data_IF_402795909662
#
_entry.id   IF_402795909662
#
_cell.length_a   1.000
_cell.length_b   1.000
_cell.length_c   1.000
_cell.angle_alpha   90.00
_cell.angle_beta   90.00
_cell.angle_gamma   90.00
#
_symmetry.space_group_name_H-M   'P 1'
#
loop_
_entity.id
_entity.type
_entity.pdbx_description
1 polymer ?
#
# COMPACT_ATOMS: atom_id res chain seq x y z
N UNK A 1 -4.60 13.07 8.64
CA UNK A 1 -4.67 11.80 7.54
C UNK A 1 -5.52 10.83 8.42
N UNK A 2 -6.24 10.20 7.79
CA UNK A 2 -7.18 9.08 8.18
C UNK A 2 -6.53 7.87 8.33
N UNK A 3 -7.08 6.51 9.47
CA UNK A 3 -6.24 5.88 9.20
C UNK A 3 -7.21 4.08 9.71
N UNK A 4 -6.81 3.39 9.37
CA UNK A 4 -7.54 1.99 8.79
C UNK A 4 -7.10 0.76 10.29
N UNK A 5 -7.73 0.31 10.55
CA UNK A 5 -7.29 -1.23 10.77
C UNK A 5 -7.07 -2.17 10.59
N UNK A 6 -5.84 -2.98 10.37
CA UNK A 6 -5.37 -4.25 8.99
C UNK A 6 -5.20 -5.23 10.24
N UNK A 7 -5.46 -6.61 9.91
CA UNK A 7 -5.07 -7.60 10.09
C UNK A 7 -4.40 -8.76 9.31
N UNK A 8 -3.55 -8.91 9.44
CA UNK A 8 -2.67 -9.84 8.71
C UNK A 8 -1.83 -10.86 9.41
N UNK A 9 -1.48 -12.59 9.00
CA UNK A 9 -0.58 -13.49 9.46
C UNK A 9 -1.60 -13.49 10.87
N UNK A 10 -2.68 -13.44 11.60
CA UNK A 10 -2.90 -13.60 13.19
C UNK A 10 -2.66 -12.42 13.75
N UNK A 11 -1.87 -11.13 13.36
CA UNK A 11 -2.03 -10.26 14.13
C UNK A 11 -2.81 -8.42 14.06
N UNK A 12 -2.95 -7.95 14.66
CA UNK A 12 -4.22 -7.39 14.76
C UNK A 12 -3.41 -5.55 15.14
N UNK A 13 -3.15 -4.45 13.67
CA UNK A 13 -3.02 -3.34 13.90
C UNK A 13 -3.88 -2.68 13.66
N UNK A 14 -3.61 -1.31 14.29
CA UNK A 14 -4.26 -0.16 14.32
C UNK A 14 -3.44 0.88 13.98
N UNK A 15 -4.60 1.76 13.36
CA UNK A 15 -4.00 3.14 13.25
C UNK A 15 -2.97 3.11 11.80
N UNK A 16 -3.20 2.05 11.13
CA UNK A 16 -2.63 2.51 9.94
C UNK A 16 -2.51 3.56 8.63
N UNK A 17 -1.60 3.65 8.71
CA UNK A 17 -1.70 4.66 7.42
C UNK A 17 -0.38 4.32 6.42
N UNK A 18 -0.61 4.53 5.11
CA UNK A 18 0.95 4.63 3.82
C UNK A 18 1.62 5.45 4.07
N UNK A 19 3.08 5.17 3.99
CA UNK A 19 4.15 6.21 3.73
C UNK A 19 4.24 5.73 2.22
N UNK A 20 4.12 7.28 1.42
CA UNK A 20 4.20 6.52 0.13
C UNK A 20 5.09 7.17 -0.73
N UNK A 21 5.97 6.49 -1.56
CA UNK A 21 7.45 7.11 -2.24
C UNK A 21 7.23 6.57 -3.32
N UNK A 22 8.73 6.50 -3.99
CA UNK A 22 8.64 5.73 -5.19
C UNK A 22 9.99 5.36 -5.48
N UNK A 23 9.59 4.50 -6.15
CA UNK A 23 10.77 3.68 -7.05
C UNK A 23 11.50 4.48 -7.91
N UNK A 24 12.91 3.57 -8.28
CA UNK A 24 13.73 4.41 -9.66
C UNK A 24 12.39 4.04 -10.70
N UNK A 25 12.31 5.17 -11.55
CA UNK A 25 11.73 5.61 -12.73
C UNK A 25 10.15 5.89 -12.79
N UNK A 26 9.86 6.30 -11.10
CA UNK A 26 8.91 7.17 -10.78
C UNK A 26 7.84 6.18 -10.79
N UNK A 27 8.09 4.60 -10.56
CA UNK A 27 6.95 4.07 -9.97
C UNK A 27 6.57 4.32 -8.45
N UNK A 28 5.15 3.80 -8.07
CA UNK A 28 4.84 4.27 -6.94
C UNK A 28 5.18 3.06 -5.67
N UNK A 29 5.66 3.34 -4.16
CA UNK A 29 5.85 2.62 -3.45
C UNK A 29 5.32 2.95 -2.21
N UNK A 30 4.34 1.48 -1.64
CA UNK A 30 3.72 2.10 -0.65
C UNK A 30 4.07 1.04 0.88
N UNK A 31 4.59 1.91 1.96
CA UNK A 31 5.01 1.22 2.72
C UNK A 31 3.74 0.97 3.88
N UNK A 32 3.42 0.14 4.54
CA UNK A 32 2.20 0.13 5.81
C UNK A 32 2.80 0.12 7.20
N UNK A 33 2.76 1.78 7.94
CA UNK A 33 2.77 1.97 9.39
C UNK A 33 1.68 1.90 10.22
N UNK A 34 1.81 1.33 11.38
CA UNK A 34 0.64 1.65 12.52
C UNK A 34 1.25 0.70 13.21
N UNK A 35 0.08 0.21 14.47
CA UNK A 35 0.64 0.04 15.71
C UNK A 35 0.10 -1.12 15.47
N UNK A 36 0.48 -2.18 16.74
CA UNK A 36 -0.01 -3.30 16.98
C UNK A 36 -1.07 -3.42 18.12
N UNK A 37 -1.91 -4.34 18.10
CA UNK A 37 -3.07 -3.96 18.95
C UNK A 37 -2.95 -3.07 20.06
N UNK A 38 -1.95 -4.00 21.17
CA UNK A 38 -1.62 -3.23 21.89
C UNK A 38 -0.58 -2.13 22.43
N UNK A 39 -0.08 -1.71 21.33
CA UNK A 39 1.19 -1.00 21.68
C UNK A 39 0.54 0.68 21.21
N UNK A 40 1.09 1.69 21.40
CA UNK A 40 0.91 3.07 21.27
C UNK A 40 2.27 3.07 20.39
N UNK A 41 2.91 2.70 20.56
CA UNK A 41 3.88 2.95 19.35
C UNK A 41 4.17 2.65 18.19
N UNK A 42 4.26 3.35 16.85
CA UNK A 42 3.98 3.62 15.44
C UNK A 42 5.24 2.71 14.91
N UNK A 43 5.10 2.08 14.13
CA UNK A 43 6.05 1.27 13.54
C UNK A 43 6.03 0.53 12.06
N UNK A 44 7.03 0.45 11.12
CA UNK A 44 6.89 0.30 9.94
C UNK A 44 6.58 -1.81 10.13
N UNK A 45 5.21 -1.88 9.52
CA UNK A 45 4.99 -2.91 9.48
C UNK A 45 4.93 -4.01 8.33
N UNK A 46 4.51 -3.54 7.10
CA UNK A 46 5.17 -4.37 5.70
C UNK A 46 5.57 -3.24 4.59
N UNK A 47 6.14 -3.43 3.53
CA UNK A 47 5.81 -3.25 2.17
C UNK A 47 4.79 -3.67 1.52
N UNK A 48 3.87 -2.78 1.11
CA UNK A 48 2.53 -3.10 0.52
C UNK A 48 3.10 -3.86 -1.03
N UNK A 49 3.88 -2.98 -1.45
CA UNK A 49 3.90 -2.91 -2.97
C UNK A 49 5.66 -3.83 -3.58
N UNK A 50 5.48 -4.67 -4.66
CA UNK A 50 6.67 -4.63 -5.05
C UNK A 50 7.40 -4.46 -6.41
N UNK A 51 8.31 -3.55 -6.41
CA UNK A 51 8.68 -3.43 -7.92
C UNK A 51 9.49 -4.07 -8.96
N UNK A 52 8.45 -3.54 -10.04
CA UNK A 52 8.64 -4.48 -11.34
C UNK A 52 9.22 -4.21 -11.92
N UNK A 53 9.55 -4.77 -13.39
CA UNK A 53 10.83 -4.00 -14.52
C UNK A 53 9.16 -3.59 -15.73
N UNK A 54 8.32 -4.57 -15.12
CA UNK A 54 6.90 -3.98 -16.46
C UNK A 54 6.48 -2.54 -15.84
N UNK A 55 6.65 -2.17 -17.30
CA UNK A 55 5.56 -0.67 -17.61
C UNK A 55 4.21 -0.84 -16.89
N UNK A 56 3.75 0.24 -16.21
CA UNK A 56 2.55 0.34 -15.06
C UNK A 56 2.04 1.73 -15.61
N UNK A 57 0.85 1.67 -15.63
CA UNK A 57 0.44 3.28 -15.13
C UNK A 57 0.37 3.62 -14.35
N UNK A 58 0.44 5.21 -14.47
CA UNK A 58 1.03 6.33 -13.58
C UNK A 58 0.34 5.79 -11.59
N UNK A 59 -1.41 5.22 -11.94
CA UNK A 59 -1.96 4.86 -10.59
C UNK A 59 -2.08 3.26 -10.63
N UNK A 60 -1.24 2.77 -11.23
CA UNK A 60 -0.81 1.29 -11.13
C UNK A 60 0.14 1.04 -10.04
N UNK A 61 0.06 -0.45 -9.11
CA UNK A 61 1.20 -0.85 -7.80
C UNK A 61 1.21 -2.53 -8.36
N UNK A 62 2.23 -3.16 -8.15
CA UNK A 62 2.43 -4.71 -7.91
C UNK A 62 1.87 -4.48 -5.96
N UNK A 63 0.60 -5.46 -5.81
CA UNK A 63 0.64 -5.59 -4.30
C UNK A 63 1.59 -6.80 -3.67
N UNK A 64 2.11 -6.60 -3.11
CA UNK A 64 2.68 -8.18 -2.33
C UNK A 64 1.59 -9.00 -1.52
N UNK A 65 0.38 -9.71 -1.91
CA UNK A 65 -0.57 -10.41 -1.14
C UNK A 65 -0.02 -11.70 -0.92
N UNK A 66 1.00 -12.35 -0.69
CA UNK A 66 1.84 -13.18 0.03
C UNK A 66 2.01 -12.55 1.27
N UNK A 67 3.06 -11.66 0.97
CA UNK A 67 3.47 -11.29 2.51
C UNK A 67 2.12 -10.19 3.57
N UNK A 68 1.40 -9.93 2.40
CA UNK A 68 0.19 -9.14 3.18
C UNK A 68 -0.71 -9.36 2.77
N UNK A 69 -1.65 -10.53 3.61
CA UNK A 69 -2.51 -11.18 3.62
C UNK A 69 -3.63 -10.75 3.50
N UNK A 70 -4.57 -10.34 3.55
CA UNK A 70 -5.87 -9.36 3.18
C UNK A 70 -5.96 -7.96 2.70
N UNK A 71 -4.61 -8.07 2.55
CA UNK A 71 -4.44 -6.20 2.44
C UNK A 71 -5.51 -5.69 1.10
N UNK A 72 -5.50 -6.54 -0.22
CA UNK A 72 -6.42 -6.07 -1.07
C UNK A 72 -7.74 -5.96 -0.87
N UNK A 73 -8.11 -7.01 0.08
CA UNK A 73 -9.59 -6.42 0.34
C UNK A 73 -9.94 -5.32 1.51
N UNK A 74 -9.06 -4.81 2.54
CA UNK A 74 -9.08 -3.84 3.02
C UNK A 74 -8.69 -2.79 1.91
N UNK A 75 -7.78 -2.69 0.93
CA UNK A 75 -7.82 -2.08 0.21
C UNK A 75 -9.23 -1.41 -0.67
N UNK A 76 -10.07 -2.81 -1.36
CA UNK A 76 -10.89 -2.36 -1.83
C UNK A 76 -12.01 -1.82 -0.72
N UNK A 77 -12.25 -2.03 0.49
CA UNK A 77 -13.02 -1.89 1.34
C UNK A 77 -13.01 -0.31 1.54
N UNK A 78 -11.62 -0.03 1.14
CA UNK A 78 -11.45 1.51 1.63
C UNK A 78 -11.18 2.72 0.45
N UNK A 79 -12.07 2.09 -0.67
CA UNK A 79 -11.84 2.40 -1.99
C UNK A 79 -10.47 3.02 -2.70
N UNK A 80 -9.34 2.65 -1.69
CA UNK A 80 -8.41 3.04 -2.80
C UNK A 80 -7.75 2.29 -4.19
N UNK A 81 -8.22 0.75 -3.85
CA UNK A 81 -8.17 -0.08 -4.99
C UNK A 81 -9.54 0.69 -6.02
N UNK A 82 -9.25 0.41 -7.49
CA UNK A 82 -10.72 0.83 -8.05
C UNK A 82 -10.91 -0.73 -8.71
N UNK A 83 -10.14 -1.21 -9.23
CA UNK A 83 -9.78 -2.49 -9.87
C UNK A 83 -8.24 -3.40 -9.55
N UNK A 84 -8.74 -4.61 -10.23
CA UNK A 84 -7.18 -5.39 -10.72
C UNK A 84 -7.12 -5.54 -11.70
N UNK A 85 -6.48 -4.96 -12.98
CA UNK A 85 -6.74 -5.69 -14.18
C UNK A 85 -5.86 -6.83 -15.08
N UNK A 86 -5.15 -7.36 -14.03
CA UNK A 86 -4.53 -8.08 -14.52
C UNK A 86 -3.36 -8.59 -13.33
N UNK A 87 -2.16 -9.55 -13.69
CA UNK A 87 -1.26 -9.96 -12.84
C UNK A 87 -0.09 -10.06 -13.44
N UNK A 88 0.94 -9.86 -12.84
CA UNK A 88 2.14 -10.05 -13.33
C UNK A 88 3.21 -11.31 -12.56
N UNK A 89 4.46 -11.87 -13.34
CA UNK A 89 4.85 -13.12 -12.33
C UNK A 89 5.96 -12.47 -11.99
N UNK A 90 6.35 -12.46 -10.77
CA UNK A 90 7.74 -12.13 -10.49
C UNK A 90 8.61 -12.70 -9.14
N UNK A 91 9.40 -13.15 -10.13
CA UNK A 91 10.04 -14.68 -9.43
C UNK A 91 9.02 -15.84 -9.70
N UNK A 92 8.60 -16.62 -9.10
CA UNK A 92 7.56 -17.44 -8.91
C UNK A 92 6.44 -16.95 -8.73
N UNK A 93 5.87 -15.66 -8.56
CA UNK A 93 4.49 -15.54 -8.10
C UNK A 93 3.51 -14.74 -9.03
N UNK A 94 2.83 -15.26 -8.98
CA UNK A 94 1.78 -14.38 -9.76
C UNK A 94 1.19 -13.38 -8.58
N UNK A 95 1.35 -11.88 -8.64
CA UNK A 95 1.01 -10.69 -7.98
C UNK A 95 0.50 -10.06 -8.86
N UNK A 96 -1.35 -9.46 -8.02
CA UNK A 96 -1.77 -8.69 -8.84
C UNK A 96 -1.42 -7.31 -9.27
N UNK A 97 -1.76 -6.95 -10.18
CA UNK A 97 -1.43 -4.98 -10.40
C UNK A 97 -2.69 -4.29 -10.20
N UNK A 98 -2.93 -3.70 -9.27
CA UNK A 98 -4.10 -2.95 -8.81
C UNK A 98 -4.10 -1.18 -9.21
N UNK A 99 -4.89 -0.90 -9.70
CA UNK A 99 -5.62 0.14 -9.95
C UNK A 99 -6.05 1.21 -8.65
N UNK A 100 -5.13 1.99 -8.68
CA UNK A 100 -5.36 2.78 -7.09
C UNK A 100 -6.11 4.25 -7.51
N UNK A 101 -7.08 4.57 -6.57
CA UNK A 101 -7.56 5.78 -6.85
C UNK A 101 -6.59 6.73 -6.04
N UNK A 102 -6.12 7.36 -6.16
CA UNK A 102 -4.49 8.20 -5.43
C UNK A 102 -5.30 8.86 -4.87
N UNK A 103 -6.24 9.72 -5.11
CA UNK A 103 -7.30 10.57 -3.79
C UNK A 103 -7.30 10.33 -2.66
N UNK A 104 -8.28 8.75 -2.73
CA UNK A 104 -8.59 8.05 -1.56
C UNK A 104 -7.14 7.89 -0.65
N UNK A 105 -5.89 6.99 -1.38
CA UNK A 105 -4.82 6.62 -1.13
C UNK A 105 -3.86 8.04 -0.16
N UNK A 106 -4.14 9.11 -0.54
CA UNK A 106 -3.83 10.14 -0.02
C UNK A 106 -4.30 10.51 1.01
N UNK A 107 -5.54 10.24 1.28
CA UNK A 107 -6.21 10.57 2.50
C UNK A 107 -5.75 9.65 3.91
N UNK A 108 -5.21 8.58 3.74
CA UNK A 108 -4.25 7.83 4.47
C UNK A 108 -3.24 7.66 4.74
N UNK A 109 -2.16 8.37 4.10
CA UNK A 109 -0.71 8.77 3.59
C UNK A 109 -0.46 10.12 4.60
N UNK A 110 0.68 9.56 5.05
CA UNK A 110 1.39 10.53 5.80
C UNK A 110 2.08 11.53 5.40
N UNK A 111 3.34 11.14 4.34
CA UNK A 111 4.35 12.25 3.94
C UNK A 111 3.60 13.17 2.55
N UNK A 112 2.55 12.53 2.09
CA UNK A 112 1.96 12.99 0.98
C UNK A 112 1.78 14.91 0.96
N UNK A 113 1.51 15.18 2.42
CA UNK A 113 1.12 16.48 2.72
C UNK A 113 2.22 17.21 2.72
N UNK A 114 3.50 17.10 3.68
CA UNK A 114 4.80 17.47 3.40
C UNK A 114 5.50 17.23 2.62
N UNK A 115 5.33 16.48 1.45
CA UNK A 115 6.31 16.33 -0.11
C UNK A 115 5.15 17.39 -0.43
N UNK A 116 3.84 17.61 -0.98
CA UNK A 116 3.49 19.25 -1.57
C UNK A 116 3.61 20.50 -0.65
N UNK A 117 3.98 20.73 0.57
CA UNK A 117 4.67 21.53 1.35
C UNK A 117 6.14 22.13 0.70
N UNK A 118 7.01 21.34 0.51
CA UNK A 118 8.44 21.05 -0.06
C UNK A 118 8.99 21.23 -1.18
N UNK A 119 7.66 21.15 -1.81
CA UNK A 119 7.57 21.47 -3.79
C UNK A 119 7.16 22.66 -3.76
#
# INVERSE_FOLDING_TARGET
MKTFNYESNCVKYKNCFFDVGEYEKGKLSLAIYGCVEDDENVSHISNATVNVEEKLEENEVVIDNYANTNLISFLLDLGIVKSIPKKVTVKFLRLPVVELDLDKLYEYSYEQEVLKYAS
#
